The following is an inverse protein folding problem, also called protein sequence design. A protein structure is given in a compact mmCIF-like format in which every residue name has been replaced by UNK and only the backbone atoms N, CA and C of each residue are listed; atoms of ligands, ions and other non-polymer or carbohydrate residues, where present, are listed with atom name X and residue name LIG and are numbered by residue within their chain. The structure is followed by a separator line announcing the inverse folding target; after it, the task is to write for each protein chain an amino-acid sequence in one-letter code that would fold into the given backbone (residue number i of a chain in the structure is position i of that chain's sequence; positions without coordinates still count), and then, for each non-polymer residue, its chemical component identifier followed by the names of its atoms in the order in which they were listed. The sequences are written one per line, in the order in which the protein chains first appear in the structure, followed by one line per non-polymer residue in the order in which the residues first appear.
data_IF_079275923164
#
_entry.id   IF_079275923164
#
_cell.length_a   1.000
_cell.length_b   1.000
_cell.length_c   1.000
_cell.angle_alpha   90.00
_cell.angle_beta   90.00
_cell.angle_gamma   90.00
#
_symmetry.space_group_name_H-M   'P 1'
#
loop_
_entity.id
_entity.type
_entity.pdbx_description
1 polymer ?
#
# COMPACT_ATOMS: atom_id res chain seq x y z
N UNK A 1 -4.91 16.24 18.83
CA UNK A 1 -6.67 14.67 19.50
C UNK A 1 -6.40 14.16 17.97
N UNK A 2 -6.43 12.64 18.33
CA UNK A 2 -6.67 11.82 17.41
C UNK A 2 -8.14 11.15 17.64
N UNK A 3 -9.26 11.11 16.95
CA UNK A 3 -10.83 10.67 17.41
C UNK A 3 -11.33 9.91 16.00
N UNK A 4 -11.50 8.47 16.62
CA UNK A 4 -12.00 8.07 15.10
C UNK A 4 -13.17 6.78 15.66
N UNK A 5 -14.06 7.13 14.70
CA UNK A 5 -15.11 5.57 14.97
C UNK A 5 -15.43 5.54 13.95
N UNK A 6 -15.27 3.90 13.36
CA UNK A 6 -15.36 4.01 12.37
C UNK A 6 -15.74 1.91 12.03
N UNK A 7 -16.15 1.60 10.85
CA UNK A 7 -16.48 0.17 10.66
C UNK A 7 -15.54 0.21 9.07
N UNK A 8 -14.67 -0.86 9.42
CA UNK A 8 -13.45 -1.31 8.55
C UNK A 8 -13.92 -2.61 7.66
N UNK A 9 -13.57 -2.31 6.38
CA UNK A 9 -13.26 -3.79 6.22
C UNK A 9 -13.01 -3.72 4.65
N UNK A 10 -13.41 -5.15 4.12
CA UNK A 10 -12.99 -4.97 2.81
C UNK A 10 -13.69 -3.61 1.51
N UNK A 11 -13.11 -3.21 0.95
CA UNK A 11 -13.78 -1.12 0.27
C UNK A 11 -14.57 -1.79 -0.49
N UNK A 12 -14.48 -3.12 -0.83
CA UNK A 12 -16.56 -3.36 -2.17
C UNK A 12 -16.97 -3.62 -1.00
N UNK A 13 -16.96 -4.39 -0.06
CA UNK A 13 -18.44 -4.70 1.04
C UNK A 13 -18.67 -3.61 1.74
N UNK A 14 -18.06 -2.40 2.20
CA UNK A 14 -18.87 -1.57 2.83
C UNK A 14 -19.12 -0.15 1.69
N UNK A 15 -19.13 -0.19 -0.01
CA UNK A 15 -19.51 0.76 -1.16
C UNK A 15 -20.64 -0.04 -0.74
N UNK A 16 -21.33 -0.93 -0.93
CA UNK A 16 -22.71 -1.69 -1.17
C UNK A 16 -23.42 -1.67 0.27
N UNK A 17 -23.02 -1.59 1.34
CA UNK A 17 -23.60 -0.82 2.35
C UNK A 17 -24.32 0.62 2.56
N UNK A 18 -23.07 1.51 2.17
CA UNK A 18 -23.61 2.98 1.94
C UNK A 18 -24.18 3.06 0.86
N UNK A 19 -24.35 2.50 -0.46
CA UNK A 19 -24.57 3.06 -1.78
C UNK A 19 -25.44 3.96 -1.68
N UNK A 20 -27.01 3.22 -0.69
CA UNK A 20 -28.22 3.83 -0.44
C UNK A 20 -27.99 5.23 0.31
N UNK A 21 -26.82 5.48 1.29
CA UNK A 21 -26.98 6.22 2.42
C UNK A 21 -26.89 7.59 1.93
N UNK A 22 -27.45 8.61 2.47
CA UNK A 22 -27.20 10.26 2.94
C UNK A 22 -25.87 10.58 3.39
N UNK A 23 -25.47 9.82 4.43
CA UNK A 23 -24.30 10.41 4.91
C UNK A 23 -23.16 9.35 4.81
N UNK A 24 -23.53 7.99 4.65
CA UNK A 24 -22.32 7.32 4.57
C UNK A 24 -21.41 7.38 3.16
N UNK A 25 -20.14 7.52 3.46
CA UNK A 25 -19.14 7.19 2.73
C UNK A 25 -17.78 6.68 2.86
N UNK A 26 -17.31 5.89 1.50
CA UNK A 26 -15.99 4.96 2.19
C UNK A 26 -14.94 5.58 2.04
N UNK A 27 -14.63 5.81 2.81
CA UNK A 27 -13.10 6.03 2.71
C UNK A 27 -11.74 4.67 2.70
N UNK A 28 -11.47 5.27 1.04
CA UNK A 28 -10.64 3.66 0.57
C UNK A 28 -9.04 3.62 1.04
N UNK A 29 -9.02 3.02 1.79
CA UNK A 29 -7.85 2.71 2.66
C UNK A 29 -6.64 2.08 1.40
N UNK A 30 -5.12 1.33 1.85
CA UNK A 30 -4.52 1.00 1.30
C UNK A 30 -4.81 -0.87 1.53
N UNK A 31 -4.28 -1.57 0.05
CA UNK A 31 -4.54 -2.87 0.64
C UNK A 31 -5.83 -3.43 -0.02
N UNK A 32 -6.72 -2.48 -0.59
CA UNK A 32 -8.16 -3.39 -0.71
C UNK A 32 -8.99 -3.09 0.56
N UNK A 33 -8.81 -2.38 1.65
CA UNK A 33 -9.17 -2.06 2.53
C UNK A 33 -10.10 -0.97 2.50
N UNK A 34 -11.58 -0.59 2.90
CA UNK A 34 -12.14 1.00 2.87
C UNK A 34 -12.29 0.81 4.49
N UNK A 35 -13.20 1.85 5.17
CA UNK A 35 -13.73 2.34 6.36
C UNK A 35 -14.77 3.14 5.79
N UNK A 36 -15.77 3.21 6.80
CA UNK A 36 -16.95 3.90 7.28
C UNK A 36 -17.06 4.57 8.27
N UNK A 37 -16.41 5.86 8.25
CA UNK A 37 -16.90 7.21 9.27
C UNK A 37 -17.91 6.84 10.06
N UNK A 38 -17.86 6.77 11.20
CA UNK A 38 -19.10 6.38 11.58
C UNK A 38 -19.84 8.06 12.51
N UNK A 39 -20.25 8.68 11.82
CA UNK A 39 -20.59 9.92 12.20
C UNK A 39 -22.51 9.91 12.78
N UNK A 40 -22.19 10.79 13.93
CA UNK A 40 -24.09 10.74 14.43
C UNK A 40 -25.18 10.81 14.05
N UNK A 41 -25.07 11.30 12.25
CA UNK A 41 -25.98 11.37 11.58
C UNK A 41 -25.96 9.89 10.67
N UNK A 42 -24.73 9.45 10.00
CA UNK A 42 -24.44 8.16 9.30
C UNK A 42 -25.68 7.08 10.85
N UNK A 43 -24.69 7.30 11.59
CA UNK A 43 -25.29 6.19 13.04
C UNK A 43 -26.91 5.98 12.86
N UNK A 44 -27.45 7.34 12.93
CA UNK A 44 -29.24 7.79 13.07
C UNK A 44 -29.55 7.17 11.95
N UNK A 45 -29.04 7.31 10.76
CA UNK A 45 -29.60 6.68 9.43
C UNK A 45 -29.49 5.47 9.56
N UNK A 46 -28.43 4.57 9.52
CA UNK A 46 -28.30 2.77 9.67
C UNK A 46 -29.06 2.62 10.73
N UNK A 47 -29.28 2.77 11.71
CA UNK A 47 -29.87 2.29 12.77
C UNK A 47 -31.70 2.20 12.48
N UNK A 48 -31.95 3.35 12.35
CA UNK A 48 -33.19 3.66 12.21
C UNK A 48 -34.34 2.89 13.07
N UNK A 49 -34.29 3.12 14.07
CA UNK A 49 -34.96 2.18 15.38
C UNK A 49 -34.32 1.06 15.42
N UNK A 50 -33.64 0.51 15.24
CA UNK A 50 -32.72 -0.88 15.06
C UNK A 50 -31.84 -0.61 16.35
N UNK A 51 -30.54 -1.38 16.62
CA UNK A 51 -29.20 -1.35 17.35
C UNK A 51 -28.42 -1.57 16.46
N UNK A 52 -27.10 -0.68 16.95
CA UNK A 52 -25.84 -0.84 15.50
C UNK A 52 -25.22 -1.80 15.77
N UNK A 53 -25.19 -3.12 16.64
CA UNK A 53 -25.40 -4.40 16.55
C UNK A 53 -25.93 -5.14 15.39
N UNK A 54 -27.42 -4.95 15.05
CA UNK A 54 -28.02 -5.51 14.24
C UNK A 54 -27.65 -5.31 12.62
N UNK A 55 -27.11 -3.68 12.72
CA UNK A 55 -26.89 -3.47 11.61
C UNK A 55 -25.16 -3.94 11.26
N UNK A 56 -24.60 -3.77 12.05
CA UNK A 56 -23.43 -4.97 11.95
C UNK A 56 -23.24 -5.99 11.57
N UNK A 57 -23.92 -6.92 12.33
CA UNK A 57 -24.57 -8.14 11.94
C UNK A 57 -24.81 -8.46 10.82
N UNK A 58 -25.96 -7.98 10.30
CA UNK A 58 -26.29 -7.39 8.60
C UNK A 58 -24.54 -7.09 7.62
N UNK A 59 -24.77 -6.54 7.66
CA UNK A 59 -23.02 -5.77 7.30
C UNK A 59 -22.11 -7.25 7.10
N UNK A 60 -21.98 -7.35 8.08
CA UNK A 60 -20.70 -8.72 8.46
C UNK A 60 -21.35 -9.78 7.34
N UNK A 61 -22.12 -10.09 7.02
CA UNK A 61 -22.62 -11.22 6.05
C UNK A 61 -21.91 -11.47 4.78
N UNK A 62 -21.52 -10.66 3.70
CA UNK A 62 -21.02 -10.92 3.01
C UNK A 62 -19.51 -10.98 2.94
N UNK A 63 -18.88 -10.75 4.04
CA UNK A 63 -17.48 -10.80 4.85
C UNK A 63 -17.42 -10.00 5.55
N UNK A 64 -15.98 -10.58 6.79
CA UNK A 64 -15.97 -10.03 7.94
C UNK A 64 -15.50 -8.32 7.99
N UNK A 65 -16.06 -7.68 8.93
CA UNK A 65 -15.54 -6.63 9.47
C UNK A 65 -14.89 -5.96 10.29
N UNK A 66 -15.04 -5.19 10.99
CA UNK A 66 -13.99 -4.45 12.36
C UNK A 66 -14.65 -3.55 13.16
N UNK A 67 -15.60 -3.37 13.88
CA UNK A 67 -15.90 -1.92 14.09
C UNK A 67 -14.66 -1.48 15.07
N UNK A 68 -14.26 -0.29 14.67
CA UNK A 68 -12.97 0.47 15.40
C UNK A 68 -13.07 1.92 16.07
N UNK A 69 -12.66 2.47 17.14
CA UNK A 69 -12.75 2.94 17.88
C UNK A 69 -11.43 3.52 18.62
N UNK A 70 -10.63 4.68 18.55
CA UNK A 70 -10.00 5.03 19.03
C UNK A 70 -10.02 6.68 19.15
N UNK A 71 -9.32 7.04 20.55
CA UNK A 71 -9.12 8.75 21.07
C UNK A 71 -8.25 8.66 21.55
N UNK A 72 -7.35 9.85 21.27
CA UNK A 72 -5.92 9.87 22.06
C UNK A 72 -5.80 11.79 22.25
N UNK A 73 -4.95 12.35 23.25
CA UNK A 73 -5.23 13.61 23.77
C UNK A 73 -3.98 13.57 24.59
N UNK A 74 -2.82 14.23 24.16
CA UNK A 74 -1.84 14.28 25.07
C UNK A 74 -0.66 13.13 25.32
N UNK A 75 -0.90 12.36 24.46
CA UNK A 75 0.11 10.95 24.51
C UNK A 75 -0.90 9.70 24.96
N UNK A 76 -2.14 10.26 25.97
CA UNK A 76 -2.97 9.57 26.51
C UNK A 76 -4.47 9.06 25.66
N UNK A 77 -4.77 7.93 25.55
CA UNK A 77 -6.02 7.63 24.82
C UNK A 77 -5.92 6.11 24.90
N UNK A 78 -7.29 5.63 24.59
CA UNK A 78 -8.08 4.49 24.27
C UNK A 78 -8.01 3.78 22.75
N UNK A 79 -7.77 2.83 22.47
CA UNK A 79 -8.50 2.12 21.69
C UNK A 79 -9.42 1.07 21.74
N UNK A 80 -10.32 0.59 21.17
CA UNK A 80 -11.59 -0.38 21.29
C UNK A 80 -12.03 -0.93 20.14
N UNK A 81 -11.84 -2.13 19.51
CA UNK A 81 -12.20 -2.64 18.16
C UNK A 81 -13.16 -4.40 18.88
N UNK A 82 -13.74 -4.42 17.36
CA UNK A 82 -14.83 -5.84 17.84
C UNK A 82 -14.49 -6.10 16.31
N UNK A 83 -14.19 -7.51 15.88
CA UNK A 83 -14.53 -8.37 14.76
C UNK A 83 -16.00 -8.69 14.40
N UNK A 84 -16.87 -8.83 13.49
CA UNK A 84 -17.99 -9.31 12.80
C UNK A 84 -17.66 -10.57 12.06
N UNK A 85 -18.37 -11.22 11.66
CA UNK A 85 -18.30 -12.17 10.12
C UNK A 85 -19.70 -13.27 10.24
N UNK A 86 -20.17 -13.10 9.31
CA UNK A 86 -21.52 -13.86 9.28
C UNK A 86 -22.47 -13.77 10.21
N UNK A 87 -22.68 -12.45 10.41
CA UNK A 87 -23.99 -12.13 10.99
C UNK A 87 -23.72 -12.19 13.20
N UNK A 88 -22.36 -12.57 13.31
CA UNK A 88 -21.81 -12.64 15.23
C UNK A 88 -20.64 -12.21 15.21
N UNK A 89 -20.35 -11.51 16.42
CA UNK A 89 -19.25 -10.84 17.07
C UNK A 89 -18.13 -12.36 16.88
N UNK A 90 -17.40 -12.34 16.28
CA UNK A 90 -16.07 -13.47 16.28
C UNK A 90 -15.11 -13.27 17.13
N UNK A 91 -14.96 -11.53 17.79
CA UNK A 91 -13.76 -11.09 18.16
C UNK A 91 -13.87 -9.69 18.69
N UNK A 92 -13.66 -9.71 20.71
CA UNK A 92 -13.94 -8.66 21.25
C UNK A 92 -15.33 -8.29 21.97
N UNK A 93 -15.77 -7.33 22.04
CA UNK A 93 -15.35 -6.08 22.37
C UNK A 93 -13.74 -5.79 22.96
N UNK A 94 -12.44 -5.52 22.27
CA UNK A 94 -10.98 -5.32 23.20
C UNK A 94 -11.01 -4.05 23.14
N UNK A 95 -10.59 -3.76 24.68
CA UNK A 95 -10.32 -2.33 25.00
C UNK A 95 -8.92 -2.13 25.61
N UNK A 96 -7.66 -1.44 25.29
CA UNK A 96 -7.02 -0.89 25.64
C UNK A 96 -6.34 0.57 25.35
N UNK A 97 -5.48 1.15 26.74
CA UNK A 97 -5.75 2.68 27.22
C UNK A 97 -4.46 2.27 27.90
N UNK A 98 -3.89 1.40 27.69
CA UNK A 98 -2.00 1.54 28.51
C UNK A 98 -1.08 1.49 27.49
N UNK A 99 -1.51 0.42 26.09
CA UNK A 99 -0.60 0.27 25.08
C UNK A 99 0.74 -0.27 25.69
N UNK A 100 0.88 -1.43 26.90
CA UNK A 100 2.31 -1.57 27.34
C UNK A 100 2.89 -2.97 26.34
N UNK A 101 1.75 -3.54 25.89
CA UNK A 101 2.15 -4.89 24.61
C UNK A 101 2.74 -4.62 23.37
N UNK A 102 2.87 -5.67 22.85
CA UNK A 102 3.51 -5.32 21.40
C UNK A 102 2.24 -4.58 20.70
N UNK A 103 2.70 -4.07 19.70
CA UNK A 103 1.75 -2.63 18.67
C UNK A 103 0.63 -3.88 18.14
N UNK A 104 1.22 -5.23 17.74
CA UNK A 104 0.41 -6.19 16.80
C UNK A 104 -1.05 -6.63 17.53
N UNK A 105 -1.01 -6.57 18.74
CA UNK A 105 -1.80 -7.02 19.53
C UNK A 105 -2.86 -5.86 20.16
N UNK A 106 -2.35 -4.69 19.76
CA UNK A 106 -3.46 -3.16 20.11
C UNK A 106 -4.46 -3.33 19.28
N UNK A 107 -5.73 -3.12 19.94
CA UNK A 107 -7.10 -3.11 19.36
C UNK A 107 -7.52 -3.13 17.83
N UNK A 108 -7.19 -1.91 17.59
CA UNK A 108 -6.94 -1.75 15.66
C UNK A 108 -6.69 -3.07 14.80
N UNK A 109 -4.95 -2.57 15.54
CA UNK A 109 -3.78 -3.75 14.61
C UNK A 109 -4.23 -5.23 14.81
N UNK A 110 -4.94 -5.97 15.67
CA UNK A 110 -5.24 -7.26 16.50
C UNK A 110 -6.76 -7.42 15.44
N UNK A 111 -7.64 -6.24 14.81
CA UNK A 111 -8.55 -6.47 14.35
C UNK A 111 -8.17 -6.34 12.87
N UNK A 112 -7.07 -5.91 12.64
CA UNK A 112 -7.16 -5.58 11.40
C UNK A 112 -6.11 -6.75 10.49
N UNK A 113 -5.30 -7.80 11.44
CA UNK A 113 -5.18 -8.85 11.22
C UNK A 113 -6.04 -9.84 11.26
N UNK A 114 -6.76 -9.86 11.48
CA UNK A 114 -8.17 -10.55 11.60
C UNK A 114 -8.84 -10.81 10.64
N UNK A 115 -9.22 -8.90 10.11
CA UNK A 115 -9.78 -8.73 8.59
C UNK A 115 -8.92 -9.55 7.39
N UNK A 116 -7.80 -10.33 7.90
CA UNK A 116 -6.65 -10.36 6.60
C UNK A 116 -6.00 -9.71 5.87
N UNK A 117 -5.69 -8.38 6.68
CA UNK A 117 -4.56 -7.72 6.33
C UNK A 117 -3.34 -8.17 6.31
N UNK A 118 -2.75 -8.04 5.66
CA UNK A 118 -1.12 -8.66 5.50
C UNK A 118 0.38 -7.52 5.35
N UNK A 119 0.71 -7.62 6.48
CA UNK A 119 2.49 -6.59 6.61
C UNK A 119 2.63 -6.09 4.72
N UNK A 120 2.35 -5.42 4.56
CA UNK A 120 3.40 -4.98 3.24
C UNK A 120 4.41 -5.08 2.86
N UNK A 121 5.61 -5.12 4.33
CA UNK A 121 6.89 -4.99 4.48
C UNK A 121 7.76 -3.29 4.29
N UNK A 122 6.95 -2.43 4.31
CA UNK A 122 7.31 -1.43 4.28
C UNK A 122 7.92 -0.58 5.33
N UNK A 123 8.44 0.43 5.65
CA UNK A 123 9.39 0.70 6.99
C UNK A 123 8.64 2.32 7.22
N UNK A 124 9.32 2.76 8.23
CA UNK A 124 8.84 4.64 8.67
C UNK A 124 9.85 4.82 7.89
N UNK A 125 9.48 6.16 7.14
CA UNK A 125 10.84 7.07 6.11
C UNK A 125 11.54 7.46 7.29
N UNK A 126 11.49 7.41 8.68
CA UNK A 126 12.54 7.65 9.97
C UNK A 126 13.06 7.09 10.78
N UNK A 127 12.30 5.75 9.99
CA UNK A 127 12.95 4.56 10.78
C UNK A 127 13.11 3.60 10.03
N UNK A 128 13.80 3.33 8.73
CA UNK A 128 14.02 2.29 7.58
C UNK A 128 14.34 0.77 8.32
N UNK A 129 15.08 0.71 9.27
CA UNK A 129 15.24 -0.70 9.71
C UNK A 129 13.41 -1.54 10.56
N UNK A 130 12.54 -0.24 10.76
CA UNK A 130 11.37 -0.79 11.85
C UNK A 130 10.19 -1.07 10.74
N UNK A 131 9.68 -2.16 10.60
CA UNK A 131 8.38 -1.94 9.95
C UNK A 131 7.14 -1.21 10.56
N UNK A 132 5.97 -1.35 9.16
CA UNK A 132 4.69 -0.52 9.44
C UNK A 132 4.26 -1.36 10.26
N UNK A 133 3.50 -1.12 10.90
CA UNK A 133 2.07 -1.82 11.93
C UNK A 133 1.25 -1.75 10.80
N UNK A 134 -0.25 -2.64 11.00
CA UNK A 134 -1.15 -2.59 10.14
C UNK A 134 -2.25 -1.14 9.61
N UNK A 135 -2.09 -0.62 10.99
CA UNK A 135 -2.40 0.90 11.31
C UNK A 135 -2.09 1.60 10.07
N UNK A 136 -0.76 1.92 10.06
CA UNK A 136 -0.24 2.90 8.97
C UNK A 136 0.11 1.99 7.98
N UNK A 137 0.41 1.06 8.03
CA UNK A 137 0.25 0.28 6.83
C UNK A 137 -0.81 0.53 5.67
N UNK A 138 -2.00 0.34 6.11
CA UNK A 138 -3.52 0.27 5.59
C UNK A 138 -4.10 2.40 5.29
N UNK A 139 -3.44 2.74 6.39
CA UNK A 139 -3.00 4.43 6.18
C UNK A 139 -4.06 4.95 7.02
N UNK A 140 -4.68 4.73 8.47
CA UNK A 140 -5.48 4.69 9.16
C UNK A 140 -5.11 6.52 9.89
N UNK A 141 -3.27 5.88 9.86
CA UNK A 141 -2.93 7.44 10.25
C UNK A 141 -2.97 8.57 9.34
N UNK A 142 -3.51 8.54 8.27
CA UNK A 142 -3.32 9.55 7.24
C UNK A 142 -4.32 10.85 8.29
N UNK A 143 -5.52 10.83 8.65
CA UNK A 143 -5.69 11.85 9.48
C UNK A 143 -6.25 11.29 10.59
N UNK A 144 -6.24 12.90 11.44
CA UNK A 144 -7.00 12.70 13.04
C UNK A 144 -7.62 12.51 14.00
N UNK A 145 -8.55 12.99 12.77
CA UNK A 145 -9.89 13.48 13.09
C UNK A 145 -11.18 13.01 12.01
N UNK A 146 -12.77 12.46 13.02
CA UNK A 146 -13.31 11.90 11.78
C UNK A 146 -14.20 13.12 10.65
N UNK A 147 -14.58 14.37 10.77
CA UNK A 147 -14.44 15.20 10.14
C UNK A 147 -13.21 15.05 8.87
N UNK A 148 -12.10 15.35 9.17
CA UNK A 148 -11.18 15.55 8.07
C UNK A 148 -11.25 13.63 7.15
N UNK A 149 -11.54 12.67 8.13
CA UNK A 149 -11.56 11.86 7.22
C UNK A 149 -12.99 11.70 6.35
N UNK A 150 -14.30 12.25 6.59
CA UNK A 150 -15.49 12.53 6.13
C UNK A 150 -14.95 13.49 5.02
N UNK A 151 -14.18 14.66 4.66
CA UNK A 151 -14.46 15.44 3.88
C UNK A 151 -13.25 15.08 2.69
N UNK A 152 -12.14 13.92 3.12
CA UNK A 152 -10.91 13.49 1.93
C UNK A 152 -12.16 12.13 1.39
N UNK A 153 -12.84 11.59 1.88
CA UNK A 153 -13.24 10.20 1.45
C UNK A 153 -14.39 11.09 0.41
N UNK A 154 -15.15 12.08 0.51
CA UNK A 154 -15.84 12.36 -0.05
C UNK A 154 -15.42 13.45 -1.51
N UNK A 155 -14.07 13.98 -1.31
CA UNK A 155 -13.19 14.44 -2.15
C UNK A 155 -12.14 13.12 -3.17
N UNK A 156 -11.98 11.79 -2.60
CA UNK A 156 -11.70 11.07 -3.07
C UNK A 156 -9.57 10.99 -2.70
N UNK A 157 -9.49 11.75 -1.85
CA UNK A 157 -8.43 11.78 -1.64
C UNK A 157 -7.79 11.22 -0.41
N UNK A 158 -8.20 9.69 -0.52
CA UNK A 158 -8.09 8.69 0.77
C UNK A 158 -6.55 8.22 0.65
N UNK A 159 -6.30 7.35 1.43
CA UNK A 159 -5.07 6.77 1.36
C UNK A 159 -4.46 5.99 -0.02
N UNK A 160 -5.65 4.90 -0.25
CA UNK A 160 -5.33 4.32 -1.27
C UNK A 160 -4.66 4.88 -2.89
N UNK A 161 -5.60 6.10 -2.99
CA UNK A 161 -5.58 7.13 -3.71
C UNK A 161 -4.20 8.16 -3.55
N UNK A 162 -3.37 8.41 -2.55
CA UNK A 162 -2.94 9.36 -2.04
C UNK A 162 -1.06 8.72 -2.55
N UNK A 163 -1.09 7.29 -3.03
CA UNK A 163 0.45 6.77 -3.46
C UNK A 163 0.25 6.78 -4.97
N UNK A 164 -0.97 6.61 -5.73
CA UNK A 164 -0.29 6.80 -7.52
C UNK A 164 0.36 7.89 -7.52
N UNK A 165 0.20 9.13 -7.19
CA UNK A 165 0.75 9.80 -8.04
C UNK A 165 2.17 10.00 -7.30
N UNK A 166 2.29 9.91 -6.18
CA UNK A 166 3.39 9.64 -4.82
C UNK A 166 4.44 8.19 -5.74
N UNK A 167 4.28 7.66 -5.65
CA UNK A 167 4.40 6.45 -6.47
C UNK A 167 5.32 6.88 -7.65
N UNK A 168 4.31 7.05 -8.46
CA UNK A 168 4.85 7.77 -9.77
C UNK A 168 6.19 9.06 -10.20
N UNK A 169 5.34 9.98 -9.18
CA UNK A 169 6.85 10.92 -8.51
C UNK A 169 7.99 10.44 -8.35
N UNK A 170 7.99 9.33 -7.46
CA UNK A 170 9.80 8.55 -6.65
C UNK A 170 9.99 7.73 -8.06
N UNK A 171 9.14 6.79 -9.01
CA UNK A 171 9.79 6.43 -10.08
C UNK A 171 10.42 7.33 -10.86
N UNK A 172 10.02 8.62 -11.65
CA UNK A 172 10.46 9.51 -12.35
C UNK A 172 11.77 10.20 -11.92
N UNK A 173 11.57 10.04 -10.62
CA UNK A 173 12.85 10.75 -9.87
C UNK A 173 13.92 9.82 -9.85
N UNK A 174 14.10 8.25 -9.70
CA UNK A 174 14.71 7.23 -9.93
C UNK A 174 15.44 6.81 -11.36
N UNK A 175 14.28 7.07 -12.09
CA UNK A 175 14.67 7.07 -13.33
C UNK A 175 15.56 8.72 -14.28
N UNK A 176 14.61 9.45 -13.30
CA UNK A 176 16.24 10.41 -14.03
C UNK A 176 17.44 10.05 -13.30
N UNK A 177 17.72 10.27 -11.90
CA UNK A 177 18.77 9.83 -11.00
C UNK A 177 19.62 8.79 -11.66
N UNK A 178 18.85 7.60 -12.30
CA UNK A 178 19.34 6.15 -12.81
C UNK A 178 20.38 7.00 -14.56
N UNK A 179 19.13 8.11 -15.18
CA UNK A 179 19.89 9.04 -16.36
C UNK A 179 21.19 9.93 -16.14
N UNK A 180 21.24 10.41 -14.99
CA UNK A 180 22.48 10.90 -14.97
C UNK A 180 23.66 10.07 -14.64
N UNK A 181 23.31 8.73 -13.95
CA UNK A 181 24.55 8.10 -13.90
C UNK A 181 25.08 7.65 -15.01
N UNK A 182 26.24 8.25 -14.97
CA UNK A 182 27.55 8.00 -16.30
C UNK A 182 27.66 6.40 -16.40
N UNK A 183 27.60 5.67 -17.76
CA UNK A 183 27.81 4.24 -18.05
C UNK A 183 28.90 3.65 -17.81
N UNK A 184 29.74 2.58 -17.66
CA UNK A 184 30.72 2.61 -17.13
C UNK A 184 30.67 1.70 -18.91
N UNK A 185 29.78 1.63 -20.32
CA UNK A 185 29.76 1.72 -21.76
C UNK A 185 29.06 2.21 -22.14
N UNK A 186 29.39 2.79 -23.19
CA UNK A 186 28.44 3.63 -23.56
C UNK A 186 27.55 3.08 -24.76
N UNK A 187 27.00 3.45 -25.22
CA UNK A 187 25.92 3.14 -26.86
C UNK A 187 26.65 2.31 -27.76
N UNK A 188 27.53 2.97 -28.56
CA UNK A 188 28.53 2.62 -29.25
C UNK A 188 29.37 1.07 -28.97
N UNK A 189 30.02 1.12 -27.55
CA UNK A 189 30.77 0.13 -27.01
C UNK A 189 29.87 -0.88 -27.04
N UNK A 190 28.77 -0.60 -26.50
CA UNK A 190 27.43 -1.70 -26.17
C UNK A 190 26.80 -2.48 -27.91
N UNK A 191 26.39 -1.64 -28.86
CA UNK A 191 26.28 -2.08 -29.92
C UNK A 191 27.15 -3.18 -30.73
N UNK A 192 28.62 -2.79 -30.43
CA UNK A 192 29.81 -3.19 -30.89
C UNK A 192 29.51 -4.99 -30.14
N UNK A 193 29.54 -4.61 -28.68
CA UNK A 193 29.81 -5.96 -27.85
C UNK A 193 29.12 -7.24 -27.87
N UNK A 194 27.43 -6.44 -28.40
CA UNK A 194 26.23 -7.33 -28.83
C UNK A 194 25.71 -7.86 -29.91
N UNK A 195 26.38 -6.89 -30.92
CA UNK A 195 26.23 -6.95 -32.38
C UNK A 195 24.68 -6.26 -32.75
N UNK A 196 24.28 -5.26 -32.12
CA UNK A 196 22.88 -5.12 -32.07
C UNK A 196 23.04 -3.93 -32.77
N UNK A 197 21.81 -3.66 -33.81
CA UNK A 197 21.53 -1.87 -34.14
C UNK A 197 21.23 -0.87 -33.16
N UNK A 198 21.31 0.56 -33.03
CA UNK A 198 20.25 1.48 -32.62
C UNK A 198 19.03 1.13 -31.99
N UNK A 199 18.87 0.77 -31.30
CA UNK A 199 17.16 1.12 -31.14
C UNK A 199 17.06 0.50 -29.44
N UNK A 200 15.72 0.23 -28.79
CA UNK A 200 15.34 -0.05 -27.87
C UNK A 200 16.09 -1.12 -26.69
N UNK A 201 17.03 -2.09 -27.45
CA UNK A 201 17.28 -2.62 -26.76
C UNK A 201 18.97 -2.07 -26.18
N UNK A 202 19.37 -1.52 -26.85
CA UNK A 202 20.96 -0.32 -26.25
C UNK A 202 20.41 0.38 -25.21
N UNK A 203 19.10 0.63 -25.39
CA UNK A 203 18.53 1.70 -23.98
C UNK A 203 18.74 0.65 -22.83
N UNK A 204 18.04 -0.59 -22.87
CA UNK A 204 17.76 -1.70 -21.96
C UNK A 204 19.10 -1.66 -21.53
N UNK A 205 20.18 -1.92 -22.42
CA UNK A 205 21.69 -2.73 -21.73
C UNK A 205 21.89 -1.62 -21.19
N UNK A 206 21.86 -0.02 -21.84
CA UNK A 206 22.45 1.08 -21.18
C UNK A 206 21.55 1.59 -19.87
N UNK A 207 20.86 0.90 -19.70
CA UNK A 207 20.13 1.36 -18.24
C UNK A 207 20.84 -0.28 -17.23
N UNK A 208 20.51 -1.13 -17.77
CA UNK A 208 21.64 -2.79 -17.48
C UNK A 208 22.79 -1.81 -16.48
N UNK A 209 23.39 -1.45 -17.53
CA UNK A 209 25.03 -0.98 -16.96
C UNK A 209 24.82 0.08 -15.81
N UNK A 210 23.97 1.54 -15.59
CA UNK A 210 23.91 2.02 -15.03
C UNK A 210 23.28 1.79 -13.67
N UNK A 211 22.53 0.42 -13.80
CA UNK A 211 21.84 -0.07 -12.65
C UNK A 211 23.08 -0.94 -11.60
N UNK A 212 23.81 -1.86 -12.60
CA UNK A 212 24.91 -2.62 -12.01
C UNK A 212 26.33 -1.11 -11.39
N UNK A 213 26.35 -0.24 -11.63
CA UNK A 213 27.13 1.07 -11.03
C UNK A 213 26.27 1.10 -10.20
N UNK A 214 25.35 1.41 -9.95
CA UNK A 214 24.61 1.97 -8.19
C UNK A 214 24.63 0.84 -7.40
N UNK A 215 24.65 0.14 -7.81
CA UNK A 215 24.84 -1.06 -6.79
C UNK A 215 25.90 -1.93 -6.44
N UNK A 216 27.16 -1.88 -7.41
CA UNK A 216 28.48 -2.10 -7.67
C UNK A 216 29.60 -0.94 -7.16
N UNK A 217 29.12 0.42 -7.30
CA UNK A 217 30.04 1.15 -7.72
C UNK A 217 30.75 0.90 -9.14
N UNK A 218 31.49 1.48 -9.36
CA UNK A 218 32.64 1.75 -10.99
C UNK A 218 32.82 0.41 -11.37
N UNK A 219 32.53 -0.38 -12.37
CA UNK A 219 33.34 -1.15 -12.70
C UNK A 219 34.08 -1.34 -13.99
N UNK A 220 35.30 -2.38 -14.00
CA UNK A 220 36.40 -2.06 -15.26
C UNK A 220 35.11 -2.50 -16.25
N UNK A 221 35.96 -1.92 -17.42
CA UNK A 221 35.64 -2.52 -18.70
C UNK A 221 35.06 -3.70 -18.97
N UNK A 222 35.72 -4.81 -17.94
CA UNK A 222 35.97 -5.94 -18.99
C UNK A 222 34.58 -6.41 -17.70
N UNK A 223 34.53 -6.14 -16.45
CA UNK A 223 33.15 -6.90 -16.20
C UNK A 223 31.93 -6.17 -16.44
N UNK A 224 31.83 -4.88 -16.67
CA UNK A 224 31.11 -4.15 -17.33
C UNK A 224 30.19 -5.09 -18.69
N UNK A 225 31.37 -5.39 -19.59
CA UNK A 225 30.75 -6.54 -20.60
C UNK A 225 30.91 -7.52 -20.63
N UNK A 226 31.22 -8.22 -19.19
CA UNK A 226 31.00 -9.72 -18.84
C UNK A 226 29.56 -9.77 -18.39
N UNK A 227 29.47 -8.67 -17.64
CA UNK A 227 27.73 -8.84 -16.55
C UNK A 227 26.79 -8.62 -17.93
N UNK A 228 26.97 -7.74 -19.12
CA UNK A 228 26.41 -7.29 -20.38
C UNK A 228 25.78 -8.55 -21.36
N UNK A 229 27.01 -9.59 -21.54
CA UNK A 229 27.02 -10.52 -22.42
C UNK A 229 26.20 -11.65 -21.17
N UNK A 230 26.47 -11.53 -20.39
CA UNK A 230 25.26 -12.48 -19.22
C UNK A 230 23.79 -12.54 -19.54
N UNK A 231 23.34 -10.78 -19.39
CA UNK A 231 22.35 -10.16 -19.09
C UNK A 231 21.86 -10.67 -21.09
N UNK A 232 22.54 -10.25 -22.11
CA UNK A 232 22.19 -10.65 -23.34
C UNK A 232 21.82 -12.06 -23.61
N UNK A 233 22.41 -12.69 -22.69
CA UNK A 233 21.94 -14.32 -23.17
C UNK A 233 20.80 -14.98 -22.68
N UNK A 234 20.33 -14.25 -21.14
CA UNK A 234 19.37 -14.19 -20.72
C UNK A 234 17.89 -13.68 -21.16
N UNK A 235 17.88 -12.68 -22.25
CA UNK A 235 17.50 -11.96 -23.24
C UNK A 235 17.22 -12.92 -24.73
N UNK A 236 17.67 -13.98 -24.55
CA UNK A 236 18.06 -14.53 -26.21
C UNK A 236 19.00 -14.00 -26.95
N UNK A 237 19.07 -12.94 -26.50
CA UNK A 237 20.23 -11.87 -27.83
C UNK A 237 21.90 -13.15 -28.24
N UNK A 238 21.75 -13.70 -29.68
CA UNK A 238 23.13 -14.92 -30.04
C UNK A 238 22.74 -15.69 -30.70
N UNK A 239 21.33 -16.41 -30.49
CA UNK A 239 20.82 -17.17 -31.20
C UNK A 239 19.97 -17.31 -32.60
N UNK A 240 20.20 -16.67 -32.98
CA UNK A 240 19.98 -16.33 -34.97
C UNK A 240 21.12 -15.95 -35.61
N UNK A 241 21.96 -16.58 -35.62
CA UNK A 241 23.29 -17.09 -36.81
C UNK A 241 23.38 -17.86 -37.56
N UNK A 242 22.48 -19.08 -37.54
CA UNK A 242 22.43 -20.27 -38.34
C UNK A 242 20.83 -20.06 -38.98
N UNK A 243 21.08 -19.90 -40.33
CA UNK A 243 19.82 -19.95 -41.30
C UNK A 243 19.12 -18.98 -42.09
N UNK A 244 20.44 -18.50 -43.13
CA UNK A 244 19.80 -18.34 -44.54
C UNK A 244 21.33 -17.55 -45.66
N UNK A 245 21.52 -18.89 -45.68
CA UNK A 245 21.90 -18.64 -47.54
C UNK A 245 22.33 -20.07 -48.00
N UNK A 246 21.99 -21.24 -48.90
CA UNK A 246 22.50 -21.90 -49.64
C UNK A 246 21.12 -22.95 -49.44
#
# INVERSE_FOLDING_TARGET
MYRLAAVVAEAAVLRDRVAGSRHGVVAELRRGMGMVPISDALFAEVTGGTTFGRVLAEWSVPGPLALVEATFHGGDGDQTAEVWRDGAPVWGPVSDDRFDGPREDWPINAALARLGVRPSGRTYAHDPGRPLDLFDDVGLGMERDLDDWLARARAGRTPAHAEAPARRARLREAERALAEVTPDLDGRAIMALLDIPPGPLVGAATRRVRLLRVARGPLSRAEAEAELRAWAREQGLGQHGEHRHG
#
